data_IF_915611933806
#
_entry.id   IF_915611933806
#
_cell.length_a   1.000
_cell.length_b   1.000
_cell.length_c   1.000
_cell.angle_alpha   90.00
_cell.angle_beta   90.00
_cell.angle_gamma   90.00
#
_symmetry.space_group_name_H-M   'P 1'
#
loop_
_entity.id
_entity.type
_entity.pdbx_description
1 polymer ?
#
# COMPACT_ATOMS: atom_id res chain seq x y z
N UNK A 1 1.85 20.48 10.79
CA UNK A 1 3.12 20.33 9.77
C UNK A 1 2.68 20.98 8.43
N UNK A 2 1.70 20.79 7.85
CA UNK A 2 1.55 21.29 6.15
C UNK A 2 0.10 21.99 6.14
N UNK A 3 -0.10 23.17 5.53
CA UNK A 3 -1.26 24.19 5.87
C UNK A 3 -2.15 23.71 4.87
N UNK A 4 -1.98 22.54 3.95
CA UNK A 4 -2.75 21.98 2.53
C UNK A 4 -2.35 20.77 2.49
N UNK A 5 -3.36 20.21 1.67
CA UNK A 5 -2.98 19.00 0.39
C UNK A 5 -1.68 19.19 -0.11
N UNK A 6 -1.64 20.43 -0.91
CA UNK A 6 -1.36 20.92 -1.77
C UNK A 6 0.51 21.70 -1.43
N UNK A 7 0.43 21.96 -0.22
CA UNK A 7 1.87 22.01 0.35
C UNK A 7 2.41 20.69 0.89
N UNK A 8 1.65 19.92 1.32
CA UNK A 8 2.32 18.68 1.58
C UNK A 8 2.66 17.80 -0.03
N UNK A 9 2.18 17.63 -0.75
CA UNK A 9 2.71 17.19 -2.07
C UNK A 9 3.60 18.15 -2.69
N UNK A 10 3.72 19.14 -2.67
CA UNK A 10 4.76 20.06 -3.22
C UNK A 10 6.75 19.84 -2.10
N UNK A 11 6.12 19.61 -0.77
CA UNK A 11 6.92 19.30 0.10
C UNK A 11 7.35 17.64 -0.44
N UNK A 12 6.36 16.74 -0.64
CA UNK A 12 6.81 15.20 -1.30
C UNK A 12 7.54 15.51 -2.53
N UNK A 13 6.84 16.34 -2.93
CA UNK A 13 7.43 16.27 -4.65
C UNK A 13 9.49 16.94 -4.65
N UNK A 14 9.79 17.24 -3.73
CA UNK A 14 11.35 18.13 -2.91
C UNK A 14 11.98 16.86 -3.58
N UNK A 15 11.55 15.27 -3.04
CA UNK A 15 12.47 14.29 -3.49
C UNK A 15 13.14 14.25 -5.29
N UNK A 16 11.96 14.89 -6.12
CA UNK A 16 13.36 14.69 -7.59
C UNK A 16 13.63 15.63 -7.45
N UNK A 17 13.79 16.71 -6.71
CA UNK A 17 14.33 18.67 -7.05
C UNK A 17 15.86 18.55 -7.47
N UNK A 18 16.38 17.44 -6.78
CA UNK A 18 18.24 17.06 -7.22
C UNK A 18 18.52 16.34 -8.03
N UNK A 19 17.72 15.51 -8.98
CA UNK A 19 18.31 14.33 -9.43
C UNK A 19 18.89 15.14 -10.71
N UNK A 20 19.81 13.72 -11.09
CA UNK A 20 21.09 14.43 -12.45
C UNK A 20 20.57 13.15 -13.20
N UNK A 21 20.34 13.86 -14.83
CA UNK A 21 20.37 13.30 -15.81
C UNK A 21 20.72 11.67 -15.54
N UNK A 22 21.02 11.09 -14.98
CA UNK A 22 21.81 9.98 -14.87
C UNK A 22 20.88 9.03 -13.76
N UNK A 23 20.29 9.85 -13.20
CA UNK A 23 18.92 9.19 -11.99
C UNK A 23 18.15 8.43 -12.39
N UNK A 24 17.39 7.88 -11.83
CA UNK A 24 16.03 7.18 -12.39
C UNK A 24 14.70 7.84 -10.94
N UNK A 25 14.45 8.25 -11.73
CA UNK A 25 12.53 9.09 -11.04
C UNK A 25 11.65 8.33 -11.00
N UNK A 26 10.94 7.29 -9.79
CA UNK A 26 10.35 6.15 -10.16
C UNK A 26 9.08 6.78 -9.36
N UNK A 27 7.65 6.67 -10.06
CA UNK A 27 6.15 6.72 -9.61
C UNK A 27 5.33 5.44 -9.66
N UNK A 28 4.47 5.65 -8.88
CA UNK A 28 3.56 4.92 -9.01
C UNK A 28 2.30 5.18 -9.69
N UNK A 29 1.77 4.56 -11.01
CA UNK A 29 0.55 4.39 -11.27
C UNK A 29 -0.75 4.58 -11.35
N UNK A 30 -1.80 5.49 -11.15
CA UNK A 30 -2.68 5.95 -10.74
C UNK A 30 -3.04 6.95 -9.48
N UNK A 31 -1.38 6.83 -8.82
CA UNK A 31 -1.63 8.22 -8.25
C UNK A 31 -1.22 9.78 -8.98
N UNK A 32 -2.07 10.28 -9.17
CA UNK A 32 -2.42 11.01 -10.33
C UNK A 32 -1.09 12.54 -10.00
N UNK A 33 -1.24 12.80 -8.01
CA UNK A 33 -0.27 13.70 -8.12
C UNK A 33 1.30 13.33 -8.25
N UNK A 34 1.58 12.36 -7.67
CA UNK A 34 2.93 11.22 -8.14
C UNK A 34 3.38 11.39 -9.81
N UNK A 35 2.15 11.14 -10.27
CA UNK A 35 2.57 11.17 -12.05
C UNK A 35 2.67 12.27 -12.51
N UNK A 36 2.01 13.83 -11.85
CA UNK A 36 2.24 14.88 -12.25
C UNK A 36 3.55 15.60 -12.22
N UNK A 37 4.04 15.30 -11.00
CA UNK A 37 5.80 15.38 -10.91
C UNK A 37 6.88 14.40 -11.64
N UNK A 38 6.28 13.49 -11.85
CA UNK A 38 7.28 12.78 -12.46
C UNK A 38 7.23 12.97 -13.87
N UNK A 39 6.48 13.49 -14.64
CA UNK A 39 6.43 13.81 -15.79
C UNK A 39 7.20 15.11 -16.21
N UNK A 40 7.43 15.80 -14.90
CA UNK A 40 8.68 17.33 -14.85
C UNK A 40 9.70 17.04 -14.83
N UNK A 41 10.06 15.75 -14.03
CA UNK A 41 12.11 15.51 -13.97
C UNK A 41 12.26 15.08 -15.58
N UNK A 42 13.64 15.61 -15.32
CA UNK A 42 14.66 15.72 -16.41
C UNK A 42 15.74 14.55 -16.18
N UNK A 43 15.37 13.28 -15.29
CA UNK A 43 16.33 12.03 -15.17
C UNK A 43 14.95 11.05 -15.99
N UNK A 44 15.69 9.68 -16.02
CA UNK A 44 14.95 8.72 -16.70
C UNK A 44 13.85 8.51 -15.81
N UNK A 45 12.59 8.11 -16.10
CA UNK A 45 11.54 7.94 -15.57
C UNK A 45 10.82 6.38 -15.45
N UNK A 46 10.59 5.98 -14.65
CA UNK A 46 10.30 4.23 -13.94
C UNK A 46 8.46 4.43 -13.59
N UNK A 47 7.74 3.96 -14.40
CA UNK A 47 6.32 3.77 -13.79
C UNK A 47 5.90 2.40 -12.94
N UNK A 48 5.55 2.15 -11.75
CA UNK A 48 5.16 1.15 -11.43
C UNK A 48 4.02 0.49 -11.17
N UNK A 49 3.37 -0.13 -11.46
CA UNK A 49 1.90 -0.63 -11.50
C UNK A 49 1.34 0.18 -13.12
N UNK A 50 0.10 -0.93 -12.98
CA UNK A 50 -0.76 -0.88 -14.38
C UNK A 50 0.30 -1.00 -15.45
N UNK A 51 -0.16 -0.73 -16.73
CA UNK A 51 0.58 -0.61 -18.11
C UNK A 51 2.20 -0.13 -17.57
N UNK A 52 2.98 0.03 -16.15
CA UNK A 52 3.82 0.65 -16.26
C UNK A 52 5.30 -0.39 -16.95
N UNK A 53 6.45 -0.13 -16.60
CA UNK A 53 7.56 -0.34 -16.32
C UNK A 53 7.95 -1.60 -15.30
N UNK A 54 7.25 -1.76 -14.29
CA UNK A 54 7.21 -2.61 -13.36
C UNK A 54 6.21 -2.90 -13.16
N UNK A 55 5.32 -4.13 -13.29
CA UNK A 55 4.47 -4.51 -13.06
C UNK A 55 3.92 -5.80 -12.78
N UNK A 56 2.73 -6.48 -12.89
CA UNK A 56 2.06 -8.12 -13.07
C UNK A 56 1.40 -8.61 -13.84
N UNK A 57 1.53 -9.42 -14.64
CA UNK A 57 1.11 -10.02 -15.51
C UNK A 57 0.99 -11.43 -15.99
N UNK A 58 -0.78 -11.79 -15.49
CA UNK A 58 -0.80 -13.26 -15.13
C UNK A 58 -0.10 -14.05 -13.93
N UNK A 59 -0.20 -12.81 -13.07
CA UNK A 59 0.52 -13.37 -11.74
C UNK A 59 1.79 -13.16 -11.36
N UNK A 60 2.46 -12.70 -12.85
CA UNK A 60 4.29 -12.82 -12.35
C UNK A 60 4.68 -11.17 -12.51
N UNK A 61 5.45 -10.77 -11.43
CA UNK A 61 6.09 -9.06 -11.34
C UNK A 61 7.45 -9.49 -12.28
N UNK A 62 7.43 -8.60 -12.89
CA UNK A 62 8.54 -8.22 -13.64
C UNK A 62 8.80 -6.50 -14.05
N UNK A 63 9.64 -6.38 -14.72
CA UNK A 63 10.59 -5.09 -14.66
C UNK A 63 10.92 -5.09 -16.36
N UNK A 64 12.12 -4.06 -16.37
CA UNK A 64 12.85 -4.00 -17.85
C UNK A 64 13.20 -5.08 -18.43
N UNK A 65 13.93 -5.70 -17.15
CA UNK A 65 14.84 -6.75 -17.88
C UNK A 65 14.20 -8.45 -17.24
N UNK A 66 13.11 -7.87 -17.40
CA UNK A 66 12.21 -9.61 -17.42
C UNK A 66 11.73 -9.78 -15.84
N UNK A 67 11.40 -10.68 -15.62
CA UNK A 67 10.69 -11.64 -14.55
C UNK A 67 11.43 -11.67 -13.34
N UNK A 68 11.03 -10.99 -12.62
CA UNK A 68 11.42 -10.92 -10.70
C UNK A 68 10.68 -12.04 -10.44
N UNK A 69 9.65 -12.15 -9.60
CA UNK A 69 9.13 -13.20 -9.19
C UNK A 69 7.39 -13.49 -9.41
N UNK A 70 6.96 -15.09 -9.14
CA UNK A 70 5.57 -15.06 -9.16
C UNK A 70 5.05 -14.73 -7.64
N UNK A 71 4.07 -14.54 -8.08
CA UNK A 71 3.05 -14.07 -7.37
C UNK A 71 2.45 -14.77 -6.16
N UNK A 72 2.70 -16.05 -6.71
CA UNK A 72 2.91 -16.98 -5.28
C UNK A 72 3.76 -17.12 -4.71
N UNK A 73 5.05 -17.38 -5.01
CA UNK A 73 6.24 -17.18 -4.33
C UNK A 73 6.98 -15.99 -3.34
N UNK A 74 5.93 -14.92 -3.50
CA UNK A 74 6.12 -13.76 -2.43
C UNK A 74 5.09 -14.24 -0.60
N UNK A 75 5.89 -14.24 0.51
CA UNK A 75 5.61 -14.44 1.50
C UNK A 75 4.12 -14.06 1.56
N UNK A 76 3.31 -13.33 1.45
CA UNK A 76 2.13 -12.76 1.32
C UNK A 76 2.10 -11.89 0.10
N UNK A 77 0.71 -11.92 -0.75
CA UNK A 77 0.32 -11.28 -1.76
C UNK A 77 -0.96 -10.77 -1.97
N UNK A 78 -1.03 -9.89 -0.78
CA UNK A 78 -2.09 -8.81 -0.96
C UNK A 78 -1.59 -7.85 -1.56
N UNK A 79 -3.21 -7.08 -2.44
CA UNK A 79 -2.40 -6.14 -3.42
C UNK A 79 -1.75 -5.31 -3.22
N UNK A 80 -2.08 -4.51 -2.19
CA UNK A 80 -0.26 -3.59 -1.62
C UNK A 80 0.69 -4.32 -1.38
N UNK A 81 1.32 -5.17 -1.21
CA UNK A 81 2.15 -6.10 -0.98
C UNK A 81 2.63 -6.55 -2.53
N UNK A 82 1.97 -6.40 -3.14
CA UNK A 82 2.59 -6.63 -4.43
C UNK A 82 2.80 -5.31 -5.01
N UNK A 83 2.47 -4.65 -5.20
CA UNK A 83 2.96 -3.07 -5.19
C UNK A 83 4.09 -3.04 -4.89
N UNK A 84 4.13 -2.96 -3.46
CA UNK A 84 5.17 -2.45 -2.67
C UNK A 84 6.65 -3.46 -3.00
N UNK A 85 5.92 -4.64 -3.56
CA UNK A 85 7.55 -6.21 -3.76
C UNK A 85 7.64 -4.94 -5.33
N UNK A 86 7.07 -4.74 -5.98
CA UNK A 86 7.54 -4.17 -7.69
C UNK A 86 8.14 -2.88 -7.53
N UNK A 87 7.76 -2.20 -6.34
CA UNK A 87 8.64 -0.38 -6.05
C UNK A 87 9.57 -0.84 -5.64
N UNK A 88 9.68 -1.49 -4.65
CA UNK A 88 10.92 -2.10 -4.07
C UNK A 88 12.09 -2.63 -4.88
N UNK A 89 11.72 -3.65 -6.13
CA UNK A 89 12.40 -3.96 -6.47
C UNK A 89 12.41 -2.84 -7.79
N UNK A 90 11.95 -2.14 -8.21
CA UNK A 90 11.95 -1.04 -9.51
C UNK A 90 13.54 0.01 -8.52
N UNK A 91 13.23 0.32 -7.07
CA UNK A 91 14.11 1.00 -6.21
C UNK A 91 15.97 0.36 -6.35
N UNK A 92 15.69 -0.56 -6.03
CA UNK A 92 16.91 -1.93 -6.02
C UNK A 92 17.78 -1.86 -7.40
N UNK A 93 16.54 -2.47 -8.27
CA UNK A 93 17.32 -2.92 -10.01
C UNK A 93 17.91 -1.34 -9.92
N UNK A 94 17.28 -0.30 -10.38
CA UNK A 94 17.22 1.14 -11.19
C UNK A 94 18.55 2.03 -10.48
N UNK A 95 18.96 1.37 -9.30
CA UNK A 95 19.66 1.97 -8.43
C UNK A 95 21.39 0.96 -8.54
N UNK A 96 21.39 -0.29 -9.38
CA UNK A 96 22.44 -0.81 -9.19
C UNK A 96 22.58 -1.92 -8.24
N UNK A 97 21.97 -1.38 -7.29
CA UNK A 97 22.10 -2.26 -5.76
C UNK A 97 21.62 -3.81 -5.91
N UNK A 98 20.41 -4.45 -6.63
CA UNK A 98 20.17 -5.63 -7.19
C UNK A 98 19.94 -6.11 -8.61
N UNK A 99 19.98 -7.15 -8.27
CA UNK A 99 19.52 -7.78 -9.75
C UNK A 99 17.92 -8.36 -9.47
N UNK A 100 17.04 -8.44 -10.71
CA UNK A 100 15.75 -9.56 -10.25
C UNK A 100 15.83 -10.52 -9.55
N UNK A 101 17.25 -11.50 -9.83
CA UNK A 101 17.40 -12.72 -8.72
C UNK A 101 17.40 -12.29 -7.28
N UNK A 102 18.25 -11.26 -7.05
CA UNK A 102 18.51 -10.62 -5.67
C UNK A 102 17.06 -10.04 -5.16
N UNK A 103 16.30 -8.87 -5.95
CA UNK A 103 14.79 -8.98 -5.06
C UNK A 103 14.07 -10.40 -5.26
N UNK A 104 13.96 -11.05 -6.01
CA UNK A 104 13.31 -12.77 -5.79
C UNK A 104 13.50 -13.76 -4.64
N UNK A 105 14.72 -13.56 -4.31
CA UNK A 105 15.56 -13.74 -2.92
C UNK A 105 14.74 -12.97 -1.66
N UNK A 106 14.90 -11.88 -2.22
CA UNK A 106 14.56 -11.18 -0.68
C UNK A 106 13.05 -11.29 -0.42
N UNK A 107 12.19 -11.14 -1.78
CA UNK A 107 10.83 -11.05 -1.65
C UNK A 107 9.90 -12.11 -1.29
N UNK A 108 10.90 -13.54 -1.95
CA UNK A 108 10.41 -14.86 -1.09
C UNK A 108 10.40 -15.16 0.17
N UNK A 109 11.81 -14.38 1.00
CA UNK A 109 11.99 -14.68 2.67
C UNK A 109 11.18 -13.25 3.37
N UNK A 110 10.63 -12.40 2.51
CA UNK A 110 10.56 -11.30 3.55
C UNK A 110 8.97 -11.65 4.31
N UNK A 111 9.89 -10.87 5.45
CA UNK A 111 8.54 -10.84 6.36
C UNK A 111 8.35 -9.63 6.73
N UNK A 112 6.55 -9.56 7.07
CA UNK A 112 5.86 -8.34 7.23
C UNK A 112 6.13 -7.65 8.77
N UNK A 113 6.61 -6.69 8.92
CA UNK A 113 6.78 -5.82 10.25
C UNK A 113 5.56 -6.46 10.93
N UNK A 114 5.62 -6.61 12.08
CA UNK A 114 4.66 -7.03 13.64
C UNK A 114 3.64 -5.68 13.40
N UNK A 115 2.29 -6.05 13.58
CA UNK A 115 1.30 -5.01 13.74
C UNK A 115 0.82 -4.38 12.29
N UNK A 116 1.02 -5.09 11.36
CA UNK A 116 0.88 -4.84 9.58
C UNK A 116 -0.23 -5.92 8.83
N UNK A 117 -0.82 -6.08 9.30
CA UNK A 117 -1.97 -6.75 8.62
C UNK A 117 -1.21 -8.48 9.13
N UNK A 118 -0.88 -8.36 10.20
CA UNK A 118 -0.38 -9.44 11.28
C UNK A 118 -0.93 -10.66 10.83
N UNK A 119 -0.91 -12.11 10.58
CA UNK A 119 -1.11 -12.83 10.90
C UNK A 119 -1.11 -13.44 12.38
N UNK A 120 -2.83 -13.56 13.02
CA UNK A 120 -2.39 -13.56 14.59
C UNK A 120 -2.70 -15.19 14.51
N UNK A 121 -3.95 -15.71 14.35
CA UNK A 121 -4.41 -17.23 14.58
C UNK A 121 -5.71 -17.63 13.31
N UNK A 122 -5.93 -18.95 12.81
CA UNK A 122 -7.47 -19.25 12.37
C UNK A 122 -7.97 -20.02 13.70
N UNK A 123 -9.16 -19.72 14.04
CA UNK A 123 -10.25 -20.15 14.86
C UNK A 123 -11.74 -20.13 13.98
N UNK A 124 -12.24 -21.50 13.94
CA UNK A 124 -13.40 -21.97 13.86
C UNK A 124 -13.34 -21.46 12.06
N UNK A 125 -12.50 -21.58 11.19
CA UNK A 125 -12.49 -21.02 9.82
C UNK A 125 -12.61 -19.47 9.93
N UNK A 126 -12.08 -18.68 10.74
CA UNK A 126 -11.93 -17.22 10.65
C UNK A 126 -10.38 -16.67 10.83
N UNK A 127 -9.87 -16.09 10.16
CA UNK A 127 -8.31 -15.60 9.95
C UNK A 127 -8.36 -14.44 10.68
N UNK A 128 -7.48 -14.07 12.17
CA UNK A 128 -7.33 -13.07 12.79
C UNK A 128 -6.43 -12.85 12.42
N UNK A 129 -6.42 -11.04 11.87
CA UNK A 129 -4.88 -10.29 11.69
C UNK A 129 -4.99 -8.92 12.51
N UNK A 130 -3.66 -8.71 12.85
CA UNK A 130 -3.48 -7.71 13.65
C UNK A 130 -3.11 -6.51 12.92
N UNK A 131 -3.16 -5.14 12.44
CA UNK A 131 -3.09 -4.00 11.49
C UNK A 131 -3.48 -3.16 12.67
N UNK A 132 -3.14 -2.76 13.56
CA UNK A 132 -2.90 -1.65 15.05
C UNK A 132 -1.94 -0.66 14.54
N UNK A 133 -1.01 -0.94 13.41
CA UNK A 133 -0.01 0.28 12.18
C UNK A 133 -1.10 1.25 11.11
N UNK A 134 -2.56 0.34 11.17
CA UNK A 134 -3.51 0.91 10.39
C UNK A 134 -3.59 2.33 11.13
N UNK A 135 -2.99 4.07 11.41
CA UNK A 135 -3.46 4.91 12.23
C UNK A 135 -3.83 5.66 10.88
N UNK A 136 -4.40 5.78 10.30
CA UNK A 136 -5.32 6.39 8.99
C UNK A 136 -6.10 5.42 8.66
N UNK A 137 -7.17 6.05 8.12
CA UNK A 137 -8.73 5.90 7.36
C UNK A 137 -7.56 5.06 6.14
N UNK A 138 -6.71 5.92 5.40
CA UNK A 138 -6.38 5.16 3.93
C UNK A 138 -5.79 3.88 4.12
N UNK A 139 -4.74 4.28 5.37
CA UNK A 139 -4.10 2.21 5.98
C UNK A 139 -4.79 1.32 6.00
N UNK A 140 -6.24 1.73 6.60
CA UNK A 140 -7.62 0.68 7.10
C UNK A 140 -8.15 0.41 5.28
N UNK A 141 -8.32 1.76 4.69
CA UNK A 141 -9.11 1.14 3.38
C UNK A 141 -7.83 0.43 2.17
N UNK A 142 -6.81 0.66 2.50
CA UNK A 142 -5.82 -0.70 2.01
C UNK A 142 -5.79 -1.88 2.05
N UNK A 143 -6.17 -1.64 3.60
CA UNK A 143 -5.97 -3.43 4.43
C UNK A 143 -7.28 -3.97 4.32
N UNK A 144 -8.38 -3.17 3.88
CA UNK A 144 -9.76 -4.24 3.48
C UNK A 144 -9.57 -4.51 2.24
N UNK A 145 -9.25 -3.73 1.00
CA UNK A 145 -8.73 -4.27 -0.12
C UNK A 145 -8.06 -5.25 -0.47
N UNK A 146 -7.99 -6.22 0.47
CA UNK A 146 -7.02 -7.50 0.52
C UNK A 146 -8.38 -8.46 1.27
N UNK A 147 -9.24 -8.25 1.58
CA UNK A 147 -9.85 -9.26 1.98
C UNK A 147 -11.93 -9.14 1.20
N UNK A 148 -11.97 -9.80 0.91
CA UNK A 148 -13.11 -10.10 0.58
C UNK A 148 -14.58 -9.95 1.67
N UNK A 149 -14.31 -10.60 2.46
CA UNK A 149 -15.66 -10.32 3.75
C UNK A 149 -14.68 -9.92 5.30
N UNK A 150 -14.81 -9.04 5.81
CA UNK A 150 -14.34 -9.06 6.75
C UNK A 150 -14.68 -8.52 8.45
N UNK A 151 -14.83 -8.84 9.18
CA UNK A 151 -15.64 -8.40 10.83
C UNK A 151 -13.98 -7.22 10.99
N UNK A 152 -14.90 -6.32 11.15
CA UNK A 152 -13.51 -4.90 11.42
C UNK A 152 -13.56 -4.78 13.16
N UNK A 153 -12.71 -4.71 13.43
CA UNK A 153 -12.28 -3.95 15.05
C UNK A 153 -11.98 -3.09 14.62
N UNK A 154 -12.19 -2.00 15.13
CA UNK A 154 -12.16 -0.46 14.90
C UNK A 154 -12.11 0.75 16.08
N UNK A 155 -11.41 1.62 16.37
CA UNK A 155 -11.26 2.34 17.40
C UNK A 155 -10.07 2.76 17.56
N UNK A 156 -10.14 3.40 19.30
CA UNK A 156 -9.05 3.90 19.90
C UNK A 156 -9.31 5.47 19.56
N UNK A 157 -8.21 6.21 19.29
CA UNK A 157 -8.12 7.53 19.41
C UNK A 157 -7.97 8.84 18.62
N UNK A 158 -9.22 9.17 18.05
CA UNK A 158 -9.12 9.65 16.53
C UNK A 158 -8.56 11.28 16.85
N UNK A 159 -7.60 11.40 16.20
CA UNK A 159 -6.90 12.53 15.91
C UNK A 159 -7.24 13.62 14.77
N UNK A 160 -8.62 13.71 14.73
CA UNK A 160 -9.21 14.79 13.89
C UNK A 160 -9.33 14.43 12.58
N UNK A 161 -9.12 12.69 12.30
CA UNK A 161 -9.26 12.49 10.91
C UNK A 161 -10.57 11.72 10.55
N UNK A 162 -11.07 12.36 8.80
CA UNK A 162 -11.76 11.53 8.64
C UNK A 162 -12.57 10.52 8.32
N UNK A 163 -12.84 9.44 9.28
CA UNK A 163 -13.52 8.11 9.27
C UNK A 163 -14.31 7.80 8.35
N UNK A 164 -14.80 8.19 7.88
CA UNK A 164 -16.14 8.01 6.61
C UNK A 164 -15.41 7.21 5.56
N UNK A 165 -14.40 7.66 5.26
CA UNK A 165 -13.59 7.19 3.67
C UNK A 165 -13.29 5.33 4.08
N UNK A 166 -13.51 5.10 5.67
CA UNK A 166 -13.64 3.89 5.53
C UNK A 166 -14.86 2.96 5.11
N UNK A 167 -16.16 3.70 4.99
CA UNK A 167 -16.91 3.38 4.72
C UNK A 167 -17.43 3.04 3.24
N UNK A 168 -16.33 4.05 2.29
CA UNK A 168 -16.50 3.24 0.97
C UNK A 168 -16.20 1.74 0.65
N UNK A 169 -15.60 1.11 1.79
CA UNK A 169 -15.59 -0.19 1.58
C UNK A 169 -16.25 -1.29 2.01
N UNK A 170 -17.24 -0.44 2.27
CA UNK A 170 -18.05 -1.25 3.12
C UNK A 170 -19.16 -2.24 2.43
N UNK A 171 -18.80 -2.42 1.18
CA UNK A 171 -18.99 -3.93 0.97
C UNK A 171 -18.55 -5.36 1.16
N UNK A 172 -16.84 -4.35 1.88
CA UNK A 172 -16.37 -5.61 2.28
C UNK A 172 -16.48 -5.76 3.54
N UNK A 173 -16.88 -4.93 4.34
CA UNK A 173 -17.50 -5.06 5.57
C UNK A 173 -18.51 -5.82 6.17
N UNK A 174 -18.60 -7.37 6.44
CA UNK A 174 -19.95 -8.02 7.12
C UNK A 174 -20.51 -7.58 8.57
N UNK A 175 -19.50 -6.81 9.76
CA UNK A 175 -19.65 -5.86 10.59
C UNK A 175 -18.82 -5.32 11.32
N UNK A 176 -18.88 -4.42 12.05
CA UNK A 176 -17.53 -3.78 13.03
C UNK A 176 -18.19 -3.94 14.27
N UNK A 177 -16.89 -4.03 15.39
CA UNK A 177 -16.75 -4.18 16.11
C UNK A 177 -16.18 -2.40 16.68
N UNK A 178 -16.58 -2.00 17.87
CA UNK A 178 -16.17 -0.37 17.54
C UNK A 178 -16.05 -0.43 19.21
N UNK A 179 -14.27 -0.08 19.51
CA UNK A 179 -13.94 0.45 20.60
C UNK A 179 -13.06 1.26 20.52
N UNK A 180 -12.71 1.31 22.08
CA UNK A 180 -11.95 3.16 22.84
C UNK A 180 -12.74 4.00 22.84
N UNK A 181 -11.81 5.19 22.35
CA UNK A 181 -12.66 6.61 22.50
C UNK A 181 -13.36 6.61 21.61
N UNK A 182 -13.20 6.11 20.19
CA UNK A 182 -13.95 6.92 19.01
C UNK A 182 -14.79 5.58 18.75
N UNK A 183 -15.33 4.88 19.85
CA UNK A 183 -16.31 3.92 19.71
C UNK A 183 -17.69 4.05 18.83
N UNK A 184 -18.23 5.47 19.62
CA UNK A 184 -19.24 5.73 19.01
C UNK A 184 -19.65 6.62 17.59
N UNK A 185 -18.54 7.39 17.96
CA UNK A 185 -18.25 7.76 15.96
C UNK A 185 -17.96 6.72 15.23
N UNK A 186 -17.55 5.62 15.23
CA UNK A 186 -17.33 4.24 14.59
C UNK A 186 -18.76 3.40 13.86
N UNK A 187 -19.22 3.78 15.50
CA UNK A 187 -20.80 2.79 15.04
C UNK A 187 -21.74 3.57 14.36
N UNK A 188 -21.53 5.30 14.71
CA UNK A 188 -22.34 6.03 13.96
C UNK A 188 -21.94 5.84 12.35
N UNK A 189 -20.90 6.06 11.66
CA UNK A 189 -20.23 5.81 10.52
C UNK A 189 -20.64 4.61 9.92
N UNK A 190 -20.80 3.18 10.76
CA UNK A 190 -21.15 2.46 10.10
C UNK A 190 -22.64 1.61 10.31
N UNK A 191 -23.72 2.59 11.06
CA UNK A 191 -25.12 2.37 11.43
C UNK A 191 -25.86 1.64 10.14
N UNK A 192 -25.41 1.83 9.02
CA UNK A 192 -26.57 1.22 7.74
C UNK A 192 -25.92 0.32 8.01
N UNK A 193 -24.53 -0.75 8.38
CA UNK A 193 -24.33 -2.24 8.08
C UNK A 193 -25.52 -2.91 8.11
N UNK A 194 -25.98 -4.12 7.54
CA UNK A 194 -27.17 -4.67 8.21
C UNK A 194 -26.84 -6.22 9.09
#
# INVERSE_FOLDING_TARGET
>A
WHESMKSYEEAKARLWRNVAATDTAIGVSGENAVMRHLQNVACRRRVVGGSGDYRTIDGILSGPQGVIIAESDLSRSLPHDVLNALVASALCIESGLATSSHSATALSSFTAPHHRIEFIAESRGVRWFDDSKATSPHAVVTALRGFDSVVLIAGGRNKGLDLAQIAEESARIKSVVAIGESAELVAEIFSGLK
#
